data_IF_499821568832
#
_entry.id   IF_499821568832
#
_cell.length_a   1.000
_cell.length_b   1.000
_cell.length_c   1.000
_cell.angle_alpha   90.00
_cell.angle_beta   90.00
_cell.angle_gamma   90.00
#
_symmetry.space_group_name_H-M   'P 1'
#
loop_
_entity.id
_entity.type
_entity.pdbx_description
1 polymer ?
#
# COMPACT_ATOMS: atom_id res chain seq x y z
N UNK A 1 7.27 -6.62 -24.79
CA UNK A 1 5.67 -5.80 -24.89
C UNK A 1 5.88 -5.19 -22.87
N UNK A 2 5.54 -4.36 -22.72
CA UNK A 2 6.40 -3.46 -21.70
C UNK A 2 4.74 -3.86 -20.72
N UNK A 3 4.79 -5.08 -19.87
CA UNK A 3 3.72 -5.25 -19.54
C UNK A 3 3.98 -4.52 -17.85
N UNK A 4 3.23 -3.13 -18.17
CA UNK A 4 3.22 -2.19 -17.35
C UNK A 4 2.20 -2.68 -16.01
N UNK A 5 2.86 -3.41 -14.59
CA UNK A 5 2.53 -3.61 -13.42
C UNK A 5 1.73 -2.23 -13.17
N UNK A 6 0.70 -2.33 -12.32
CA UNK A 6 -0.28 -1.88 -11.42
C UNK A 6 0.52 -1.43 -9.96
N UNK A 7 1.18 -0.32 -10.16
CA UNK A 7 1.57 0.04 -8.27
C UNK A 7 0.44 0.51 -7.33
N UNK A 8 0.34 0.00 -6.29
CA UNK A 8 -0.29 0.62 -5.23
C UNK A 8 1.26 1.17 -4.41
N UNK A 9 1.40 2.43 -3.98
CA UNK A 9 1.93 2.96 -2.80
C UNK A 9 1.73 3.17 -1.43
N UNK A 10 2.27 2.89 -0.06
CA UNK A 10 1.92 2.92 1.14
C UNK A 10 3.07 3.69 1.89
N UNK A 11 2.68 4.83 1.96
CA UNK A 11 3.97 5.82 2.58
C UNK A 11 3.25 6.92 3.75
N UNK A 12 4.76 6.91 4.52
CA UNK A 12 3.85 8.50 5.58
C UNK A 12 3.84 9.62 5.20
N UNK A 13 3.01 9.93 5.86
CA UNK A 13 2.84 11.61 5.07
C UNK A 13 2.07 12.59 5.78
N UNK A 14 3.25 12.50 7.01
CA UNK A 14 3.28 13.19 8.24
C UNK A 14 2.10 12.81 9.93
N UNK A 15 3.02 11.11 9.88
CA UNK A 15 2.88 10.36 11.26
C UNK A 15 0.94 9.89 11.12
N UNK A 16 0.65 9.69 9.68
CA UNK A 16 -0.45 9.14 9.22
C UNK A 16 -0.08 8.38 8.07
N UNK A 17 -0.56 7.19 6.87
CA UNK A 17 -0.34 6.22 6.01
C UNK A 17 -1.10 6.70 4.69
N UNK A 18 -0.30 7.63 3.87
CA UNK A 18 -0.77 7.21 2.53
C UNK A 18 -1.29 6.49 1.78
N UNK A 19 -2.37 6.11 0.97
CA UNK A 19 -2.06 5.28 0.14
C UNK A 19 -2.78 5.56 -1.26
N UNK A 20 -1.64 5.26 -2.32
CA UNK A 20 -1.50 6.33 -3.54
C UNK A 20 -1.59 4.88 -4.60
N UNK A 21 -2.60 5.53 -5.89
CA UNK A 21 -2.45 4.70 -6.90
C UNK A 21 -2.13 5.48 -8.22
N UNK A 22 -0.24 4.83 -8.40
CA UNK A 22 0.52 6.12 -9.35
C UNK A 22 0.28 7.75 -8.47
N UNK A 23 -0.16 8.82 -9.09
CA UNK A 23 -0.25 9.93 -8.74
C UNK A 23 -1.08 10.07 -7.83
N UNK A 24 -2.18 9.59 -8.00
CA UNK A 24 -3.24 9.33 -7.20
C UNK A 24 -3.45 9.66 -5.25
N UNK A 25 -3.92 10.03 -4.75
CA UNK A 25 -4.20 9.30 -3.59
C UNK A 25 -5.45 9.30 -3.32
N UNK A 26 -5.62 7.61 -3.20
CA UNK A 26 -6.70 7.29 -3.06
C UNK A 26 -7.50 6.77 -1.42
N UNK A 27 -6.68 7.17 -0.35
CA UNK A 27 -6.57 7.66 0.82
C UNK A 27 -5.96 7.58 1.65
N UNK A 28 -6.00 7.71 3.11
CA UNK A 28 -5.24 7.69 4.47
C UNK A 28 -6.38 6.98 5.75
N UNK A 29 -4.65 6.26 6.60
CA UNK A 29 -4.72 5.63 7.46
C UNK A 29 -4.30 5.64 8.56
N UNK A 30 -4.97 5.97 9.57
CA UNK A 30 -3.92 5.93 10.87
C UNK A 30 -3.15 5.05 11.18
N UNK A 31 -3.33 3.99 10.88
CA UNK A 31 -2.97 2.62 11.28
C UNK A 31 -2.19 1.80 10.34
N UNK A 32 -0.98 1.73 10.06
CA UNK A 32 -0.14 0.91 9.40
C UNK A 32 -0.81 -0.26 9.14
N UNK A 33 -1.14 -1.10 9.78
CA UNK A 33 -1.83 -2.66 9.65
C UNK A 33 -2.99 -2.05 8.61
N UNK A 34 -3.54 -1.36 8.84
CA UNK A 34 -5.12 -0.65 8.07
C UNK A 34 -4.79 -0.53 6.36
N UNK A 35 -3.67 0.85 6.89
CA UNK A 35 -3.57 1.22 5.67
C UNK A 35 -3.03 0.03 4.58
N UNK A 36 -2.11 -1.08 4.60
CA UNK A 36 -2.08 -2.40 4.32
C UNK A 36 -3.56 -3.01 3.46
N UNK A 37 -3.87 -3.42 4.86
CA UNK A 37 -5.19 -4.12 4.17
C UNK A 37 -5.87 -3.25 3.07
N UNK A 38 -6.07 -1.86 3.18
CA UNK A 38 -7.05 -1.41 2.10
C UNK A 38 -6.24 -1.07 1.07
N UNK A 39 -5.17 -1.03 1.18
CA UNK A 39 -4.19 -1.14 -0.51
C UNK A 39 -4.25 -2.45 -0.92
N UNK A 40 -4.22 -3.54 -0.52
CA UNK A 40 -4.58 -5.20 -0.75
C UNK A 40 -6.15 -4.92 -1.02
N UNK A 41 -7.11 -4.73 -0.79
CA UNK A 41 -8.26 -4.86 -0.99
C UNK A 41 -8.46 -4.09 -1.97
N UNK A 42 -7.98 -2.59 -2.59
CA UNK A 42 -8.15 -2.75 -4.17
C UNK A 42 -7.21 -2.91 -4.88
N UNK A 43 -6.08 -3.70 -4.70
CA UNK A 43 -5.22 -4.19 -5.50
C UNK A 43 -5.76 -5.57 -6.10
N UNK A 44 -6.29 -6.24 -4.80
CA UNK A 44 -6.56 -7.51 -5.56
C UNK A 44 -7.79 -7.31 -6.36
N UNK A 45 -9.00 -6.57 -6.37
CA UNK A 45 -9.92 -5.92 -6.98
C UNK A 45 -9.35 -6.02 -8.61
N UNK A 46 -8.20 -4.47 -8.66
CA UNK A 46 -8.19 -4.42 -9.76
C UNK A 46 -6.65 -5.70 -10.36
N UNK A 47 -6.39 -6.25 -9.92
CA UNK A 47 -5.82 -7.74 -10.64
C UNK A 47 -6.81 -8.35 -11.13
N UNK A 48 -8.01 -8.84 -10.71
CA UNK A 48 -8.94 -9.19 -10.95
C UNK A 48 -9.60 -9.26 -12.21
N UNK A 49 -9.90 -7.52 -11.99
CA UNK A 49 -10.65 -6.86 -12.74
C UNK A 49 -9.86 -6.64 -14.36
N UNK A 50 -8.83 -6.00 -14.26
CA UNK A 50 -7.80 -5.49 -15.13
C UNK A 50 -6.58 -6.73 -15.94
N UNK A 51 -7.04 -8.13 -15.11
CA UNK A 51 -5.77 -9.43 -15.28
C UNK A 51 -4.48 -8.55 -15.56
N UNK A 52 -3.82 -7.70 -14.33
CA UNK A 52 -2.75 -7.60 -14.60
C UNK A 52 -1.53 -7.97 -13.47
N UNK A 53 -0.48 -7.70 -13.59
CA UNK A 53 0.11 -7.82 -12.19
C UNK A 53 -0.08 -6.59 -11.52
N UNK A 54 -0.79 -6.39 -10.34
CA UNK A 54 -0.86 -5.39 -9.46
C UNK A 54 0.38 -5.78 -8.31
N UNK A 55 0.82 -4.80 -7.83
CA UNK A 55 2.36 -4.44 -6.43
C UNK A 55 1.84 -3.73 -5.58
N UNK A 56 1.67 -4.15 -4.52
CA UNK A 56 1.29 -3.44 -3.40
C UNK A 56 3.07 -3.21 -2.78
N UNK A 57 3.69 -1.71 -2.66
CA UNK A 57 5.03 -0.94 -2.75
C UNK A 57 4.77 -0.51 -1.24
N UNK A 58 5.74 -0.39 -0.18
CA UNK A 58 5.43 0.26 0.77
C UNK A 58 7.36 0.99 1.35
N UNK A 59 6.95 2.10 1.43
CA UNK A 59 8.59 2.88 1.82
C UNK A 59 9.50 1.85 2.86
N UNK A 60 10.58 2.28 3.36
CA UNK A 60 11.61 2.19 4.74
C UNK A 60 10.57 2.09 5.85
N UNK A 61 9.87 2.94 6.12
CA UNK A 61 9.13 3.66 7.11
C UNK A 61 7.93 2.55 7.69
N UNK A 62 7.02 2.34 6.73
CA UNK A 62 6.38 1.09 6.96
C UNK A 62 7.11 -0.17 7.39
N UNK A 63 8.06 -0.21 6.74
CA UNK A 63 8.92 -1.33 7.32
C UNK A 63 9.11 -1.54 8.47
N UNK A 64 9.53 -0.95 8.93
CA UNK A 64 10.29 -0.27 9.87
C UNK A 64 9.00 0.13 11.65
N UNK A 65 8.29 0.45 11.04
CA UNK A 65 6.88 0.68 11.95
C UNK A 65 6.37 -0.96 11.86
N UNK A 66 6.23 -1.66 11.25
CA UNK A 66 5.52 -3.08 11.55
C UNK A 66 6.99 -4.07 12.24
N UNK A 67 7.87 -4.03 11.80
CA UNK A 67 8.44 -4.73 12.86
C UNK A 67 8.79 -4.28 14.20
N UNK A 68 8.92 -2.87 14.88
CA UNK A 68 8.53 -2.42 16.12
C UNK A 68 6.66 -3.16 16.72
N UNK A 69 5.92 -3.18 15.36
CA UNK A 69 5.00 -3.26 16.22
C UNK A 69 5.03 -5.03 16.57
N UNK A 70 5.59 -5.68 15.80
CA UNK A 70 5.96 -7.44 15.52
C UNK A 70 6.99 -7.62 16.93
N UNK A 71 7.65 -6.63 17.63
CA UNK A 71 8.79 -6.81 18.50
C UNK A 71 7.43 -6.44 19.98
N UNK A 72 6.41 -5.85 19.70
CA UNK A 72 5.86 -5.37 21.05
C UNK A 72 4.43 -6.42 21.30
N UNK A 73 3.89 -7.05 20.18
CA UNK A 73 2.93 -8.50 20.14
C UNK A 73 3.19 -9.47 20.77
#
# INVERSE_FOLDING_TARGET
MLNSSIDYHVTDVGGAWGIFRGEAQIGVRQCPCDAIAFANFFADWESLSSRRRVNVLSDPDLHHTLRSYRANA
#
